data_IF_326569414150
#
_entry.id   IF_326569414150
#
_cell.length_a   1.000
_cell.length_b   1.000
_cell.length_c   1.000
_cell.angle_alpha   90.00
_cell.angle_beta   90.00
_cell.angle_gamma   90.00
#
_symmetry.space_group_name_H-M   'P 1'
#
loop_
_entity.id
_entity.type
_entity.pdbx_description
1 polymer ?
#
# COMPACT_ATOMS: atom_id res chain seq x y z
N UNK A 1 -22.88 32.10 -33.51
CA UNK A 1 -24.10 31.95 -32.89
C UNK A 1 -23.84 32.10 -31.16
N UNK A 2 -24.69 32.55 -30.82
CA UNK A 2 -24.69 33.15 -29.34
C UNK A 2 -25.11 30.95 -28.54
N UNK A 3 -24.47 30.71 -27.79
CA UNK A 3 -24.63 29.49 -27.09
C UNK A 3 -25.47 29.81 -25.95
N UNK A 4 -26.04 29.54 -24.77
CA UNK A 4 -26.75 29.44 -24.01
C UNK A 4 -26.07 28.46 -22.85
N UNK A 5 -26.11 29.21 -21.34
CA UNK A 5 -25.96 28.71 -20.49
C UNK A 5 -26.98 28.53 -19.34
N UNK A 6 -27.87 27.34 -19.33
CA UNK A 6 -28.92 27.24 -18.14
C UNK A 6 -28.45 27.23 -16.68
N UNK A 7 -29.39 27.77 -15.98
CA UNK A 7 -29.19 27.97 -14.80
C UNK A 7 -27.90 27.02 -13.71
N UNK A 8 -28.60 25.75 -14.16
CA UNK A 8 -28.39 24.41 -13.40
C UNK A 8 -26.94 24.06 -14.27
N UNK A 9 -26.88 23.92 -15.19
CA UNK A 9 -25.63 23.98 -16.13
C UNK A 9 -24.29 25.20 -15.26
N UNK A 10 -24.98 26.00 -15.22
CA UNK A 10 -23.93 27.06 -14.64
C UNK A 10 -23.48 27.30 -12.98
N UNK A 11 -24.57 26.46 -12.49
CA UNK A 11 -24.28 26.47 -11.25
C UNK A 11 -23.36 25.11 -10.94
N UNK A 12 -23.37 24.00 -11.92
CA UNK A 12 -22.65 22.96 -11.76
C UNK A 12 -20.76 23.61 -12.08
N UNK A 13 -20.94 24.59 -12.99
CA UNK A 13 -19.45 24.77 -13.46
C UNK A 13 -19.46 25.76 -12.61
N UNK A 14 -19.86 26.62 -11.82
CA UNK A 14 -19.29 27.57 -10.64
C UNK A 14 -19.10 26.65 -9.50
N UNK A 15 -19.71 25.48 -9.09
CA UNK A 15 -19.06 24.34 -7.87
C UNK A 15 -18.07 23.81 -8.65
N UNK A 16 -17.68 23.55 -9.97
CA UNK A 16 -16.83 22.88 -10.11
C UNK A 16 -15.55 23.86 -10.73
N UNK A 17 -15.55 25.49 -10.59
CA UNK A 17 -14.60 26.31 -10.31
C UNK A 17 -14.08 26.51 -8.78
N UNK A 18 -14.91 26.86 -7.57
CA UNK A 18 -14.69 26.88 -6.45
C UNK A 18 -13.60 25.60 -5.88
N UNK A 19 -13.87 24.41 -6.25
CA UNK A 19 -13.26 23.05 -6.34
C UNK A 19 -11.70 23.23 -6.73
N UNK A 20 -11.73 23.90 -7.88
CA UNK A 20 -10.37 24.05 -8.86
C UNK A 20 -9.94 25.06 -7.86
N UNK A 21 -10.46 26.24 -7.61
CA UNK A 21 -9.65 27.03 -6.73
C UNK A 21 -9.59 26.78 -5.42
N UNK A 22 -9.97 26.01 -4.68
CA UNK A 22 -9.91 25.33 -3.36
C UNK A 22 -8.42 24.77 -3.89
N UNK A 23 -8.41 23.63 -4.59
CA UNK A 23 -7.13 22.66 -4.91
C UNK A 23 -5.75 23.28 -5.39
N UNK A 24 -5.97 24.61 -6.12
CA UNK A 24 -5.23 25.19 -6.53
C UNK A 24 -3.80 25.70 -5.00
N UNK A 25 -4.65 26.07 -4.36
CA UNK A 25 -4.09 26.51 -2.91
C UNK A 25 -3.54 25.53 -2.21
N UNK A 26 -3.85 24.37 -2.30
CA UNK A 26 -2.97 23.39 -1.51
C UNK A 26 -1.61 23.36 -2.70
N UNK A 27 -0.77 23.56 -3.54
CA UNK A 27 -0.18 23.54 -4.83
C UNK A 27 0.78 24.76 -3.97
N UNK A 28 2.34 24.15 -3.32
CA UNK A 28 3.09 24.98 -3.31
C UNK A 28 3.52 26.00 -4.00
N UNK A 29 4.43 27.34 -3.62
CA UNK A 29 4.81 27.95 -4.61
C UNK A 29 5.74 27.42 -5.48
N UNK A 30 6.52 26.69 -5.07
CA UNK A 30 7.65 25.60 -6.39
C UNK A 30 6.37 25.08 -7.95
N UNK A 31 5.41 24.69 -7.71
CA UNK A 31 4.23 24.34 -8.54
C UNK A 31 3.70 25.49 -9.12
N UNK A 32 4.04 26.45 -9.40
CA UNK A 32 2.63 27.64 -9.86
C UNK A 32 2.40 27.06 -11.31
N UNK A 33 3.08 26.57 -11.92
CA UNK A 33 2.22 26.40 -13.46
C UNK A 33 1.27 25.10 -12.90
N UNK A 34 1.35 24.17 -12.10
CA UNK A 34 0.25 23.62 -11.57
C UNK A 34 -0.85 24.16 -11.30
N UNK A 35 -0.56 24.98 -10.43
CA UNK A 35 -1.55 25.99 -9.38
C UNK A 35 -1.99 26.63 -10.29
N UNK A 36 -1.71 27.19 -11.56
CA UNK A 36 -2.15 28.17 -12.55
C UNK A 36 -3.39 27.53 -13.44
N UNK A 37 -2.48 26.72 -13.92
CA UNK A 37 -3.37 25.79 -14.92
C UNK A 37 -4.77 24.82 -13.94
N UNK A 38 -4.64 24.71 -12.96
CA UNK A 38 -5.54 24.21 -11.74
C UNK A 38 -7.22 25.01 -11.56
N UNK A 39 -6.59 26.32 -11.64
CA UNK A 39 -7.26 27.44 -11.52
C UNK A 39 -8.05 28.29 -12.79
N UNK A 40 -7.49 27.63 -14.17
CA UNK A 40 -7.91 27.80 -15.21
C UNK A 40 -8.56 26.54 -15.78
N UNK A 41 -8.52 25.31 -15.19
CA UNK A 41 -9.57 24.15 -15.60
C UNK A 41 -11.30 24.47 -16.09
N UNK A 42 -12.07 25.13 -14.90
CA UNK A 42 -13.07 25.81 -15.22
C UNK A 42 -13.59 26.54 -16.85
N UNK A 43 -12.32 27.12 -17.16
CA UNK A 43 -12.71 28.01 -18.60
C UNK A 43 -12.47 26.62 -19.46
N UNK A 44 -11.31 25.69 -19.47
CA UNK A 44 -11.36 24.92 -20.73
C UNK A 44 -12.62 23.82 -20.49
N UNK A 45 -13.24 23.73 -19.29
CA UNK A 45 -14.78 22.99 -19.28
C UNK A 45 -15.56 23.85 -19.73
N UNK A 46 -15.73 25.42 -19.64
CA UNK A 46 -16.79 25.93 -20.08
C UNK A 46 -16.50 25.58 -21.85
N UNK A 47 -15.30 25.95 -22.40
CA UNK A 47 -14.75 25.85 -23.89
C UNK A 47 -15.05 24.17 -24.34
N UNK A 48 -14.70 23.79 -23.44
CA UNK A 48 -14.97 21.91 -24.24
C UNK A 48 -16.76 21.86 -24.21
N UNK A 49 -16.76 22.10 -23.15
CA UNK A 49 -18.83 22.39 -23.10
C UNK A 49 -19.50 22.42 -24.39
N UNK A 50 -19.26 24.23 -24.98
CA UNK A 50 -19.55 24.62 -26.25
C UNK A 50 -19.12 24.02 -26.97
N UNK A 51 -17.80 23.53 -27.38
CA UNK A 51 -17.83 22.94 -28.54
C UNK A 51 -18.15 21.54 -28.52
N UNK A 52 -19.16 20.86 -27.70
CA UNK A 52 -19.48 19.40 -27.68
C UNK A 52 -20.88 20.07 -28.09
N UNK A 53 -21.43 20.88 -27.44
CA UNK A 53 -23.00 21.74 -27.49
C UNK A 53 -22.86 22.16 -29.24
N UNK A 54 -22.21 22.56 -29.88
CA UNK A 54 -21.58 22.76 -31.51
C UNK A 54 -21.79 21.47 -31.83
N UNK A 55 -21.34 20.33 -31.42
CA UNK A 55 -21.07 19.22 -32.27
C UNK A 55 -22.69 18.49 -32.47
N UNK A 56 -23.15 18.28 -31.04
CA UNK A 56 -24.46 18.54 -31.22
C UNK A 56 -25.76 18.90 -31.46
N UNK A 57 -25.30 20.07 -32.67
CA UNK A 57 -26.18 21.03 -33.10
C UNK A 57 -27.25 22.20 -32.27
N UNK A 58 -26.95 21.58 -30.70
CA UNK A 58 -27.33 22.30 -29.98
C UNK A 58 -27.05 23.80 -29.61
N UNK A 59 -28.26 24.83 -29.04
CA UNK A 59 -27.91 26.77 -29.15
C UNK A 59 -27.28 26.24 -27.21
N UNK A 60 -27.73 25.17 -26.74
CA UNK A 60 -27.56 25.27 -25.22
C UNK A 60 -26.33 24.51 -24.60
N UNK A 61 -26.06 24.40 -23.58
CA UNK A 61 -24.83 23.79 -23.00
C UNK A 61 -25.62 22.91 -21.88
N UNK A 62 -25.93 21.78 -21.67
CA UNK A 62 -26.71 20.50 -20.91
C UNK A 62 -25.96 20.48 -19.63
N UNK A 63 -26.24 20.36 -18.87
CA UNK A 63 -25.56 19.73 -17.55
C UNK A 63 -24.32 18.53 -18.07
N UNK A 64 -24.99 17.77 -18.88
CA UNK A 64 -24.29 16.58 -19.88
C UNK A 64 -23.16 16.81 -19.95
N UNK A 65 -22.87 17.99 -21.01
CA UNK A 65 -21.73 18.39 -21.65
C UNK A 65 -20.59 18.76 -20.67
N UNK A 66 -21.24 19.70 -19.68
CA UNK A 66 -20.47 20.07 -18.79
C UNK A 66 -19.45 18.94 -18.10
N UNK A 67 -20.17 17.97 -17.42
CA UNK A 67 -20.15 16.66 -17.16
C UNK A 67 -19.18 15.90 -17.98
N UNK A 68 -19.33 16.04 -19.01
CA UNK A 68 -18.04 15.43 -20.32
C UNK A 68 -17.01 16.18 -20.34
N UNK A 69 -17.12 17.12 -20.19
CA UNK A 69 -15.90 18.31 -20.13
C UNK A 69 -15.29 17.89 -19.39
N UNK A 70 -16.15 18.09 -18.01
CA UNK A 70 -14.96 17.65 -16.77
C UNK A 70 -13.65 16.60 -17.37
N UNK A 71 -14.70 15.32 -17.09
CA UNK A 71 -13.72 14.26 -17.38
C UNK A 71 -12.68 14.39 -18.29
N UNK A 72 -12.68 14.89 -19.83
CA UNK A 72 -12.20 15.29 -20.20
C UNK A 72 -10.49 16.63 -20.05
N UNK A 73 -11.09 17.04 -19.42
CA UNK A 73 -9.91 18.39 -19.05
C UNK A 73 -9.46 17.98 -17.66
N UNK A 74 -10.25 17.12 -16.76
CA UNK A 74 -9.72 16.27 -15.25
C UNK A 74 -8.46 15.49 -15.85
N UNK A 75 -8.13 14.39 -16.99
CA UNK A 75 -7.75 13.96 -17.95
C UNK A 75 -6.45 14.56 -17.99
N UNK A 76 -6.73 15.42 -18.89
CA UNK A 76 -5.96 16.38 -19.79
C UNK A 76 -4.90 16.87 -18.89
N UNK A 77 -5.21 17.44 -17.19
CA UNK A 77 -4.59 18.35 -16.28
C UNK A 77 -3.86 17.06 -15.73
N UNK A 78 -4.15 16.12 -15.40
CA UNK A 78 -3.39 14.04 -15.09
C UNK A 78 -1.87 14.54 -15.91
N UNK A 79 -2.26 14.77 -17.17
CA UNK A 79 -0.97 14.23 -18.55
C UNK A 79 -0.62 15.38 -18.34
N UNK A 80 -0.72 16.76 -17.89
CA UNK A 80 0.08 18.00 -17.67
C UNK A 80 1.02 17.65 -16.47
N UNK A 81 0.30 17.37 -15.11
CA UNK A 81 1.09 17.30 -14.27
C UNK A 81 2.38 16.08 -14.34
N UNK A 82 2.18 15.18 -14.62
CA UNK A 82 3.01 14.14 -15.23
C UNK A 82 4.04 14.76 -16.15
N UNK A 83 3.90 15.87 -17.16
CA UNK A 83 5.06 16.22 -17.72
C UNK A 83 5.65 17.59 -17.53
N UNK A 84 5.02 18.39 -16.06
CA UNK A 84 5.54 18.92 -15.26
C UNK A 84 6.75 18.43 -13.91
N UNK A 85 6.13 17.59 -13.54
CA UNK A 85 7.22 16.43 -13.01
C UNK A 85 7.68 15.35 -12.95
N UNK A 86 8.30 15.34 -14.08
CA UNK A 86 9.31 13.95 -14.72
C UNK A 86 9.34 13.37 -13.72
N UNK A 87 9.48 11.96 -13.63
CA UNK A 87 9.89 10.88 -12.66
C UNK A 87 11.93 11.09 -12.60
N UNK A 88 12.00 11.43 -11.90
CA UNK A 88 13.40 11.84 -11.61
C UNK A 88 14.36 10.04 -11.96
N UNK A 89 15.28 10.04 -12.02
CA UNK A 89 16.00 9.17 -12.63
C UNK A 89 16.15 7.85 -11.11
N UNK A 90 16.39 8.05 -9.96
CA UNK A 90 16.53 7.20 -9.21
C UNK A 90 14.75 6.98 -8.97
N UNK A 91 13.96 7.56 -8.96
CA UNK A 91 12.33 7.59 -9.08
C UNK A 91 11.98 5.97 -10.28
N UNK A 92 12.74 6.32 -11.71
CA UNK A 92 12.72 5.55 -12.24
C UNK A 92 13.18 3.74 -12.02
N UNK A 93 14.69 4.22 -11.43
CA UNK A 93 15.52 3.13 -11.08
C UNK A 93 14.75 2.11 -9.48
N UNK A 94 13.78 2.77 -9.06
CA UNK A 94 13.23 2.07 -8.14
C UNK A 94 12.11 1.20 -8.48
N UNK A 95 11.45 1.53 -9.46
CA UNK A 95 10.61 0.71 -9.80
C UNK A 95 11.06 -0.31 -10.73
N UNK A 96 12.14 0.08 -11.67
CA UNK A 96 12.81 -0.97 -12.21
C UNK A 96 13.17 -2.00 -11.35
N UNK A 97 13.58 -1.69 -10.34
CA UNK A 97 14.19 -2.79 -9.24
C UNK A 97 12.85 -3.85 -9.43
N UNK A 98 11.61 -3.20 -9.14
CA UNK A 98 10.85 -3.91 -8.34
C UNK A 98 10.67 -4.61 -9.75
N UNK A 99 10.22 -4.01 -11.19
CA UNK A 99 9.79 -5.10 -12.47
C UNK A 99 10.41 -6.43 -12.94
N UNK A 100 11.84 -6.07 -12.31
CA UNK A 100 13.00 -7.08 -13.02
C UNK A 100 12.46 -8.39 -12.04
N UNK A 101 11.67 -8.19 -11.30
CA UNK A 101 11.73 -9.18 -10.32
C UNK A 101 12.89 -10.58 -9.82
N UNK A 102 13.81 -10.22 -9.68
CA UNK A 102 15.18 -11.00 -9.72
C UNK A 102 16.16 -10.09 -8.81
N UNK A 103 17.74 -10.55 -8.58
CA UNK A 103 18.81 -9.89 -8.50
C UNK A 103 19.60 -9.20 -9.88
N UNK A 104 20.10 -8.01 -9.91
CA UNK A 104 21.17 -7.34 -11.00
C UNK A 104 21.96 -6.66 -10.52
N UNK A 105 23.22 -7.20 -11.34
CA UNK A 105 24.15 -6.24 -11.24
C UNK A 105 24.36 -4.70 -11.24
N UNK A 106 25.82 -4.47 -11.33
CA UNK A 106 26.14 -3.14 -11.91
C UNK A 106 26.25 -3.04 -13.53
N UNK A 107 26.68 -3.93 -13.64
CA UNK A 107 26.68 -4.49 -14.95
C UNK A 107 25.22 -4.57 -16.15
N UNK A 108 24.55 -5.09 -15.64
CA UNK A 108 23.11 -5.30 -15.77
C UNK A 108 22.42 -3.91 -16.36
N UNK A 109 22.43 -3.07 -14.77
CA UNK A 109 21.74 -2.08 -14.81
C UNK A 109 22.58 -0.41 -15.83
N UNK A 110 23.78 -0.71 -16.08
CA UNK A 110 24.60 0.11 -17.15
C UNK A 110 24.30 -0.51 -18.39
N UNK A 111 24.07 -1.56 -19.05
CA UNK A 111 23.29 -1.89 -19.88
C UNK A 111 21.87 -1.63 -20.29
N UNK A 112 20.83 -2.19 -19.58
CA UNK A 112 19.61 -1.65 -19.52
C UNK A 112 18.77 -0.34 -19.21
N UNK A 113 19.66 0.89 -18.90
CA UNK A 113 19.39 1.79 -18.16
C UNK A 113 20.29 2.98 -18.83
N UNK A 114 20.03 3.45 -19.72
CA UNK A 114 20.36 4.58 -20.22
C UNK A 114 20.88 5.67 -19.70
N UNK A 115 20.12 5.90 -18.59
CA UNK A 115 20.60 6.74 -17.48
C UNK A 115 21.37 6.11 -16.12
N UNK A 116 21.87 5.17 -16.20
CA UNK A 116 22.72 4.72 -15.35
C UNK A 116 23.87 5.13 -15.39
N UNK A 117 24.34 5.92 -15.59
CA UNK A 117 25.62 5.96 -16.16
C UNK A 117 26.32 7.58 -15.30
N UNK A 118 28.11 7.32 -15.30
CA UNK A 118 28.26 8.16 -14.52
C UNK A 118 29.85 7.81 -13.46
N UNK A 119 30.65 8.13 -12.64
CA UNK A 119 31.03 7.60 -11.66
C UNK A 119 30.59 6.50 -10.75
N UNK A 120 31.07 5.80 -9.78
CA UNK A 120 31.01 5.09 -9.44
C UNK A 120 30.51 5.80 -8.29
N UNK A 121 30.51 7.08 -7.97
CA UNK A 121 29.69 8.10 -6.76
C UNK A 121 28.67 8.05 -7.20
N UNK A 122 28.80 8.95 -8.59
CA UNK A 122 27.04 9.10 -8.93
C UNK A 122 25.98 8.02 -9.25
N UNK A 123 26.69 6.79 -9.12
CA UNK A 123 26.07 5.56 -9.08
C UNK A 123 25.36 5.30 -7.78
N UNK A 124 26.21 5.41 -6.66
CA UNK A 124 25.98 5.07 -5.58
C UNK A 124 24.94 6.19 -5.03
N UNK A 125 25.39 7.52 -5.55
CA UNK A 125 24.03 8.64 -4.86
C UNK A 125 22.87 8.14 -5.27
N UNK A 126 22.82 7.53 -6.94
CA UNK A 126 21.50 7.16 -7.16
C UNK A 126 20.75 6.13 -6.37
N UNK A 127 21.52 5.02 -6.26
CA UNK A 127 20.86 4.05 -5.38
C UNK A 127 20.73 4.56 -3.97
N UNK A 128 21.30 5.23 -3.60
CA UNK A 128 21.05 5.74 -2.23
C UNK A 128 19.75 6.54 -2.03
N UNK A 129 19.35 7.60 -3.31
CA UNK A 129 17.94 8.06 -3.68
C UNK A 129 16.65 7.69 -3.81
N UNK A 130 17.43 5.97 -4.42
CA UNK A 130 15.98 4.84 -4.72
C UNK A 130 15.42 3.97 -3.60
N UNK A 131 16.60 4.05 -2.73
CA UNK A 131 16.44 3.27 -1.29
C UNK A 131 15.62 4.30 -0.27
N UNK A 132 16.20 5.56 -0.37
CA UNK A 132 15.28 6.68 0.47
C UNK A 132 13.93 6.98 -0.47
N UNK A 133 13.82 6.94 -1.48
CA UNK A 133 12.50 7.15 -2.16
C UNK A 133 11.80 5.75 -2.01
N UNK A 134 12.23 4.28 -1.99
CA UNK A 134 11.84 3.57 -1.83
C UNK A 134 10.89 3.19 -0.42
N UNK A 135 11.71 3.56 0.98
CA UNK A 135 10.84 3.90 2.14
C UNK A 135 9.66 4.20 2.04
N UNK A 136 9.69 5.65 1.14
CA UNK A 136 7.93 6.42 0.81
C UNK A 136 7.02 5.93 0.13
N UNK A 137 7.54 5.04 -0.60
CA UNK A 137 6.79 4.71 -1.59
C UNK A 137 6.19 2.87 -1.39
N UNK A 138 6.65 2.18 -0.30
CA UNK A 138 6.40 1.09 -0.49
C UNK A 138 7.11 -0.01 -0.96
N UNK A 139 8.53 0.48 -1.25
CA UNK A 139 9.65 -0.45 -2.05
C UNK A 139 10.33 -0.68 -1.58
N UNK A 140 10.85 -1.98 -1.37
CA UNK A 140 11.97 -2.79 -0.21
C UNK A 140 13.14 -2.65 -1.57
N UNK A 141 14.71 -1.74 -1.56
CA UNK A 141 15.41 -2.23 -1.98
C UNK A 141 16.81 -3.15 -1.40
N UNK A 142 16.81 -4.13 -1.70
CA UNK A 142 17.83 -5.08 -0.76
C UNK A 142 19.61 -4.91 -1.76
N UNK A 143 20.37 -5.13 -1.10
CA UNK A 143 21.60 -5.00 -1.45
C UNK A 143 22.52 -6.53 -0.67
N UNK A 144 22.81 -7.31 -1.80
CA UNK A 144 23.70 -7.99 -1.03
C UNK A 144 25.26 -8.30 -2.07
N UNK A 145 26.08 -8.36 -1.32
CA UNK A 145 27.65 -9.32 -1.96
C UNK A 145 27.76 -10.27 -1.79
N UNK A 146 27.85 -10.91 -2.73
CA UNK A 146 28.42 -11.81 -3.47
C UNK A 146 29.75 -12.34 -4.07
N UNK A 147 30.69 -12.71 -2.94
CA UNK A 147 32.15 -12.73 -4.29
C UNK A 147 32.54 -11.61 -4.33
N UNK A 148 31.94 -10.08 -3.21
CA UNK A 148 32.56 -8.93 -3.79
C UNK A 148 32.09 -8.20 -4.82
N UNK A 149 30.63 -9.28 -5.87
CA UNK A 149 29.61 -8.33 -6.27
C UNK A 149 28.97 -8.27 -5.61
N UNK A 150 28.20 -6.63 -6.36
CA UNK A 150 26.83 -5.88 -5.99
C UNK A 150 25.85 -6.50 -6.35
N UNK A 151 25.19 -7.02 -5.38
CA UNK A 151 23.29 -7.52 -6.53
C UNK A 151 22.81 -6.32 -5.70
N UNK A 152 21.64 -5.77 -6.60
CA UNK A 152 20.43 -5.23 -5.93
C UNK A 152 19.07 -5.89 -6.60
N UNK A 153 18.07 -6.26 -5.66
CA UNK A 153 17.06 -6.06 -5.49
C UNK A 153 15.60 -5.72 -5.19
N UNK A 154 14.59 -5.70 -5.67
CA UNK A 154 13.27 -4.43 -5.50
C UNK A 154 11.86 -5.51 -5.33
N UNK A 155 11.76 -4.79 -4.33
CA UNK A 155 10.42 -5.94 -3.79
C UNK A 155 9.10 -4.49 -3.49
N UNK A 156 7.76 -4.61 -3.82
CA UNK A 156 7.17 -3.57 -3.36
C UNK A 156 6.24 -4.61 -2.24
N UNK A 157 6.02 -3.52 -1.38
CA UNK A 157 4.86 -4.17 -0.07
C UNK A 157 3.82 -3.77 -0.22
N UNK A 158 3.10 -4.81 -0.33
CA UNK A 158 1.71 -4.86 0.16
C UNK A 158 1.20 -4.04 1.03
N UNK A 159 0.10 -3.44 1.37
CA UNK A 159 -0.14 -2.54 2.54
C UNK A 159 -1.41 -3.56 3.00
N UNK A 160 -1.54 -4.53 4.33
CA UNK A 160 -2.54 -4.63 5.17
C UNK A 160 -3.34 -4.33 4.63
N UNK A 161 -4.64 -5.34 4.14
CA UNK A 161 -6.22 -4.42 3.94
C UNK A 161 -6.72 -5.23 5.36
N UNK A 162 -7.37 -4.09 6.67
CA UNK A 162 -8.15 -5.16 7.73
C UNK A 162 -9.10 -5.99 7.40
N UNK A 163 -9.55 -5.83 5.83
CA UNK A 163 -11.04 -6.66 5.80
C UNK A 163 -10.74 -7.88 5.19
N UNK A 164 -9.60 -8.24 5.25
CA UNK A 164 -8.50 -9.40 4.26
C UNK A 164 -7.20 -9.71 4.95
N UNK A 165 -7.63 -10.04 5.96
CA UNK A 165 -6.20 -10.52 6.61
C UNK A 165 -6.16 -12.67 6.65
N UNK A 166 -4.80 -12.60 7.29
CA UNK A 166 -4.74 -13.70 6.32
C UNK A 166 -4.73 -14.91 7.44
N UNK A 167 -5.63 -16.08 7.68
CA UNK A 167 -5.29 -16.68 8.56
C UNK A 167 -5.43 -18.60 7.29
N UNK A 168 -5.73 -19.66 8.39
CA UNK A 168 -5.86 -20.98 7.96
C UNK A 168 -6.89 -21.59 9.17
N UNK A 169 -7.65 -22.00 9.16
CA UNK A 169 -8.22 -22.66 10.80
C UNK A 169 -8.47 -23.81 10.56
N UNK A 170 -9.33 -25.00 11.25
CA UNK A 170 -9.69 -26.24 11.23
C UNK A 170 -10.52 -26.62 12.15
N UNK A 171 -11.48 -27.48 12.53
CA UNK A 171 -12.22 -27.57 13.65
C UNK A 171 -11.50 -29.27 13.89
N UNK A 172 -10.42 -29.44 13.15
CA UNK A 172 -10.47 -31.11 13.45
C UNK A 172 -9.57 -30.82 15.02
N UNK A 173 -9.79 -32.33 15.31
CA UNK A 173 -9.41 -32.43 17.11
C UNK A 173 -7.62 -32.84 17.22
N UNK A 174 -7.62 -33.19 15.56
CA UNK A 174 -6.29 -33.76 15.54
C UNK A 174 -4.87 -32.75 15.10
N UNK A 175 -5.52 -31.19 14.83
CA UNK A 175 -4.70 -29.87 14.59
C UNK A 175 -3.67 -29.90 13.57
N UNK A 176 -3.90 -30.77 12.74
CA UNK A 176 -2.30 -31.26 11.67
C UNK A 176 -3.24 -31.13 10.38
N UNK A 177 -4.57 -31.60 9.85
CA UNK A 177 -4.97 -31.52 8.74
C UNK A 177 -6.35 -30.91 8.74
N UNK A 178 -6.65 -30.82 7.38
CA UNK A 178 -7.90 -30.12 7.25
C UNK A 178 -8.08 -28.13 7.49
N UNK A 179 -7.14 -27.85 7.41
CA UNK A 179 -7.02 -26.40 7.24
C UNK A 179 -7.71 -25.90 5.99
N UNK A 180 -8.27 -24.95 6.10
CA UNK A 180 -9.31 -24.02 5.03
C UNK A 180 -8.29 -22.48 5.49
N UNK A 181 -7.76 -22.70 3.93
CA UNK A 181 -7.51 -20.62 3.88
C UNK A 181 -8.43 -19.82 3.61
N UNK A 182 -8.38 -18.69 4.44
CA UNK A 182 -9.59 -17.82 4.49
C UNK A 182 -8.81 -16.61 4.48
N UNK A 183 -9.76 -15.18 4.14
CA UNK A 183 -9.05 -14.10 4.70
C UNK A 183 -10.68 -13.47 5.25
N UNK A 184 -10.45 -13.02 6.40
CA UNK A 184 -11.32 -12.74 7.40
C UNK A 184 -10.91 -10.91 7.38
N UNK A 185 -12.02 -10.47 7.89
CA UNK A 185 -11.95 -8.89 8.69
C UNK A 185 -11.37 -8.99 10.09
N UNK A 186 -10.76 -7.26 10.22
CA UNK A 186 -10.38 -7.56 11.69
C UNK A 186 -11.72 -7.77 12.72
N UNK A 187 -12.90 -7.26 12.51
CA UNK A 187 -14.05 -7.34 13.24
C UNK A 187 -14.58 -9.01 13.61
N UNK A 188 -14.33 -9.27 12.78
CA UNK A 188 -14.18 -11.20 12.78
C UNK A 188 -13.33 -11.88 13.36
N UNK A 189 -12.34 -11.51 14.13
CA UNK A 189 -11.15 -11.95 14.50
C UNK A 189 -11.46 -12.31 15.89
N UNK A 190 -11.96 -11.55 16.37
CA UNK A 190 -12.72 -11.96 17.86
C UNK A 190 -13.39 -13.34 18.51
N UNK A 191 -14.12 -13.49 16.94
CA UNK A 191 -15.18 -14.83 16.66
C UNK A 191 -14.24 -16.34 16.93
N UNK A 192 -12.85 -16.47 16.42
CA UNK A 192 -11.79 -17.07 16.07
C UNK A 192 -11.11 -17.51 17.22
N UNK A 193 -11.06 -16.46 18.22
CA UNK A 193 -10.50 -16.63 19.70
C UNK A 193 -11.49 -16.88 21.10
N UNK A 194 -12.89 -16.70 20.48
CA UNK A 194 -13.59 -17.49 21.44
C UNK A 194 -14.29 -18.68 20.92
N UNK A 195 -14.02 -19.20 20.03
CA UNK A 195 -14.58 -20.84 19.83
C UNK A 195 -13.28 -21.49 19.97
N UNK A 196 -14.05 -22.41 20.61
CA UNK A 196 -12.75 -23.21 21.61
C UNK A 196 -12.56 -24.56 20.56
N UNK A 197 -13.63 -24.52 19.59
CA UNK A 197 -13.28 -26.17 18.58
C UNK A 197 -12.50 -25.35 17.44
N UNK A 198 -12.18 -24.08 17.02
CA UNK A 198 -11.50 -24.00 16.36
C UNK A 198 -9.93 -23.69 16.16
N UNK A 199 -9.17 -24.32 15.24
CA UNK A 199 -7.98 -23.84 15.62
C UNK A 199 -7.23 -23.65 14.20
N UNK A 200 -6.50 -22.28 14.59
CA UNK A 200 -6.60 -20.97 13.18
C UNK A 200 -5.13 -20.68 13.77
N UNK A 201 -4.52 -20.46 12.19
CA UNK A 201 -3.60 -19.97 12.17
C UNK A 201 -3.22 -18.59 11.48
N UNK A 202 -1.89 -18.17 11.41
CA UNK A 202 -1.69 -16.80 10.78
C UNK A 202 -1.15 -16.45 9.35
N UNK A 203 -0.94 -18.09 8.91
CA UNK A 203 -0.62 -18.20 7.71
C UNK A 203 -1.72 -19.30 6.73
N UNK A 204 -1.62 -18.61 5.55
CA UNK A 204 -2.28 -19.73 4.83
C UNK A 204 -1.69 -21.21 4.98
N UNK A 205 -1.97 -22.23 4.47
CA UNK A 205 -1.43 -23.84 4.43
C UNK A 205 -1.53 -24.21 3.22
N UNK A 206 -0.28 -24.79 2.93
CA UNK A 206 -0.70 -25.28 1.60
C UNK A 206 -1.10 -26.85 1.38
N UNK A 207 -2.58 -27.37 0.78
CA UNK A 207 -2.76 -29.02 0.82
C UNK A 207 -3.96 -28.70 2.34
N UNK A 208 -4.25 -27.65 2.87
CA UNK A 208 -4.64 -27.95 4.72
C UNK A 208 -3.75 -28.56 5.52
N UNK A 209 -2.46 -28.92 5.08
CA UNK A 209 -1.65 -29.61 6.26
C UNK A 209 -0.80 -28.31 6.93
N UNK A 210 -1.23 -28.81 8.64
CA UNK A 210 -0.10 -27.73 9.14
C UNK A 210 1.60 -28.58 9.11
N UNK A 211 1.79 -28.12 8.11
CA UNK A 211 3.49 -28.37 8.35
C UNK A 211 4.50 -27.05 8.09
N UNK A 212 5.09 -26.71 8.66
CA UNK A 212 6.43 -25.79 8.43
C UNK A 212 6.83 -25.29 6.40
N UNK A 213 6.74 -26.98 5.92
CA UNK A 213 7.31 -26.41 4.86
C UNK A 213 5.92 -26.35 3.40
N UNK A 214 4.56 -26.41 4.30
CA UNK A 214 3.57 -25.94 3.47
C UNK A 214 2.83 -24.16 4.05
N UNK A 215 3.29 -24.02 5.06
CA UNK A 215 3.14 -22.52 5.40
C UNK A 215 3.41 -21.68 3.85
N UNK A 216 2.46 -20.74 3.12
CA UNK A 216 2.45 -20.11 1.99
C UNK A 216 3.09 -18.93 2.28
N UNK A 217 3.94 -18.52 1.80
CA UNK A 217 4.47 -17.05 2.02
C UNK A 217 3.38 -16.27 2.46
N UNK A 218 3.22 -14.90 2.57
CA UNK A 218 2.88 -13.64 3.19
C UNK A 218 1.83 -14.20 4.25
N UNK A 219 2.12 -13.08 5.32
CA UNK A 219 1.03 -12.76 6.37
C UNK A 219 0.86 -11.52 6.51
N UNK A 220 -0.41 -10.89 7.71
CA UNK A 220 -0.50 -9.82 8.10
C UNK A 220 -1.40 -9.57 9.51
N UNK A 221 -1.01 -10.93 10.60
CA UNK A 221 -1.19 -10.85 11.60
C UNK A 221 -0.01 -11.60 12.59
N UNK A 222 0.90 -11.21 13.41
CA UNK A 222 1.64 -11.43 14.79
C UNK A 222 0.49 -12.06 15.47
N UNK A 223 0.87 -13.36 15.96
CA UNK A 223 0.43 -14.27 17.25
C UNK A 223 1.18 -14.67 18.36
N UNK A 224 1.36 -13.70 19.51
CA UNK A 224 1.95 -13.77 20.48
C UNK A 224 1.70 -14.77 21.54
N UNK A 225 1.81 -15.68 21.92
CA UNK A 225 1.39 -16.87 23.01
C UNK A 225 2.34 -16.38 24.02
N UNK A 226 1.68 -16.09 25.56
CA UNK A 226 2.49 -16.20 26.53
C UNK A 226 1.81 -16.82 27.64
N UNK A 227 2.49 -17.46 28.16
CA UNK A 227 2.54 -18.83 29.31
C UNK A 227 3.19 -18.32 30.43
N UNK A 228 2.30 -17.70 31.34
CA UNK A 228 2.21 -17.19 32.40
C UNK A 228 3.56 -16.24 33.10
N UNK A 229 4.27 -15.87 31.58
CA UNK A 229 5.52 -15.08 32.56
C UNK A 229 5.13 -13.52 32.14
N UNK A 230 3.88 -13.32 31.96
CA UNK A 230 3.87 -11.75 31.87
C UNK A 230 2.45 -11.32 31.97
N UNK A 231 1.98 -10.38 32.87
CA UNK A 231 0.93 -10.10 33.30
C UNK A 231 -0.22 -9.08 31.77
N UNK A 232 -1.15 -9.70 31.89
CA UNK A 232 -2.19 -9.67 31.20
C UNK A 232 -2.00 -7.59 30.59
N UNK A 233 -2.55 -7.20 31.83
CA UNK A 233 -2.81 -5.72 31.88
C UNK A 233 -1.73 -5.22 31.84
N UNK A 234 -0.33 -5.42 32.00
CA UNK A 234 1.35 -4.34 31.52
C UNK A 234 1.03 -4.86 29.82
N UNK A 235 0.64 -6.06 29.13
CA UNK A 235 0.55 -5.80 28.06
C UNK A 235 -0.20 -4.83 27.32
N UNK A 236 -1.86 -5.17 27.47
CA UNK A 236 -2.35 -3.93 27.27
C UNK A 236 -1.95 -2.49 27.36
N UNK A 237 -0.83 -2.53 28.33
CA UNK A 237 -0.95 -0.79 28.50
C UNK A 237 0.44 -0.73 27.50
N UNK A 238 1.61 -1.54 27.35
CA UNK A 238 2.71 -1.72 26.45
C UNK A 238 1.91 -1.47 24.79
N UNK A 239 1.11 -2.46 24.64
CA UNK A 239 0.44 -1.92 23.62
C UNK A 239 -0.87 -0.94 23.03
N UNK A 240 -0.70 -0.05 24.37
CA UNK A 240 -1.93 1.39 24.23
C UNK A 240 -1.37 2.18 22.87
N UNK A 241 -2.50 2.21 22.05
CA UNK A 241 -2.43 3.27 20.79
C UNK A 241 -2.25 2.20 19.56
N UNK A 242 -1.67 0.65 19.70
CA UNK A 242 -1.69 0.03 18.84
C UNK A 242 -2.80 -1.13 18.57
N UNK A 243 -3.58 -1.44 17.34
CA UNK A 243 -4.40 -2.32 17.31
C UNK A 243 -4.42 -3.81 17.66
N UNK A 244 -4.74 -4.15 18.56
CA UNK A 244 -4.07 -5.42 19.13
C UNK A 244 -5.63 -6.03 19.94
N UNK A 245 -5.96 -7.37 19.86
CA UNK A 245 -6.85 -8.12 20.19
C UNK A 245 -5.98 -9.06 21.27
N UNK A 246 -6.42 -9.33 22.37
CA UNK A 246 -6.08 -10.24 23.40
C UNK A 246 -7.18 -10.97 23.98
N UNK A 247 -6.99 -12.45 23.71
CA UNK A 247 -7.87 -13.67 24.31
C UNK A 247 -6.92 -14.52 25.61
N UNK A 248 -7.86 -15.08 26.30
CA UNK A 248 -7.01 -15.94 27.73
C UNK A 248 -7.48 -17.17 26.57
N UNK A 249 -6.15 -18.30 27.05
CA UNK A 249 -6.48 -19.89 26.77
C UNK A 249 -7.06 -20.80 28.28
N UNK A 250 -7.27 -22.02 27.60
CA UNK A 250 -8.33 -22.58 28.60
C UNK A 250 -7.50 -23.00 29.58
N UNK A 251 -6.23 -22.83 29.60
CA UNK A 251 -5.25 -22.62 30.74
C UNK A 251 -4.85 -21.29 31.75
N UNK A 252 -5.57 -20.51 31.30
CA UNK A 252 -5.53 -19.60 32.14
C UNK A 252 -6.32 -19.36 33.68
N UNK A 253 -4.98 -18.42 34.25
CA UNK A 253 -5.50 -18.55 35.70
C UNK A 253 -5.00 -16.78 36.11
N UNK A 254 -5.57 -16.25 37.51
CA UNK A 254 -5.45 -15.50 37.89
C UNK A 254 -3.40 -15.51 38.06
N UNK A 255 -3.69 -16.25 38.60
CA UNK A 255 -2.22 -16.28 39.20
C UNK A 255 -1.15 -16.95 37.92
N UNK A 256 -1.76 -17.75 36.90
CA UNK A 256 -0.62 -18.07 35.47
C UNK A 256 -1.61 -17.51 34.39
N UNK A 257 -1.14 -15.95 33.93
CA UNK A 257 -1.48 -15.39 33.01
C UNK A 257 -1.02 -16.43 31.64
N UNK A 258 -2.02 -16.54 30.80
CA UNK A 258 -2.14 -17.20 29.54
C UNK A 258 -2.75 -16.93 28.67
N UNK A 259 -2.44 -16.19 27.79
CA UNK A 259 -3.12 -15.35 26.68
C UNK A 259 -2.26 -15.29 25.55
N UNK A 260 -2.96 -14.80 24.32
CA UNK A 260 -2.85 -14.79 22.86
C UNK A 260 -2.67 -13.04 22.88
N UNK A 261 -1.57 -12.39 21.88
CA UNK A 261 -1.92 -11.36 21.68
C UNK A 261 -2.02 -11.15 20.07
N UNK A 262 -2.64 -10.42 19.39
CA UNK A 262 -2.89 -10.69 17.96
C UNK A 262 -2.76 -9.05 17.54
N UNK A 263 -1.68 -8.79 16.94
CA UNK A 263 -1.57 -7.34 16.19
C UNK A 263 -1.35 -7.80 14.34
N UNK A 264 -1.96 -6.95 14.01
CA UNK A 264 -1.81 -6.45 12.52
C UNK A 264 -0.79 -5.84 12.02
N UNK A 265 -0.44 -6.42 11.24
CA UNK A 265 1.05 -5.46 10.44
C UNK A 265 0.58 -4.65 9.44
N UNK A 266 1.48 -3.55 9.28
CA UNK A 266 1.16 -2.56 8.47
C UNK A 266 1.36 -2.65 7.21
N UNK A 267 1.70 -4.08 6.34
CA UNK A 267 2.08 -4.74 5.38
C UNK A 267 1.76 -6.37 5.37
N UNK A 268 1.20 -6.79 4.35
CA UNK A 268 1.47 -8.26 4.40
C UNK A 268 3.23 -8.64 4.46
N UNK A 269 3.74 -9.57 5.28
CA UNK A 269 5.10 -9.34 5.14
C UNK A 269 5.51 -11.00 4.52
N UNK A 270 6.31 -10.75 3.36
CA UNK A 270 6.60 -12.37 2.70
C UNK A 270 8.00 -12.43 3.36
N UNK A 271 8.36 -13.52 3.90
CA UNK A 271 9.84 -13.65 4.89
C UNK A 271 9.62 -15.15 4.56
N UNK A 272 10.75 -15.58 4.24
CA UNK A 272 11.22 -17.14 4.17
C UNK A 272 11.30 -17.44 5.91
N UNK A 273 11.79 -18.53 5.90
CA UNK A 273 11.92 -19.25 7.76
C UNK A 273 13.19 -18.37 8.21
N UNK A 274 14.14 -18.27 7.87
CA UNK A 274 15.43 -17.60 8.12
C UNK A 274 14.64 -16.11 8.56
N UNK A 275 14.57 -15.50 7.74
CA UNK A 275 13.96 -14.33 7.87
C UNK A 275 12.93 -13.83 9.16
N UNK A 276 11.90 -14.89 9.10
CA UNK A 276 10.86 -15.40 9.96
C UNK A 276 11.30 -15.19 11.43
N UNK A 277 12.28 -16.02 11.46
CA UNK A 277 12.83 -16.63 12.71
C UNK A 277 13.81 -15.30 13.43
N UNK A 278 14.12 -14.91 12.65
CA UNK A 278 15.10 -13.49 12.67
C UNK A 278 14.28 -12.15 12.99
N UNK A 279 12.66 -12.38 12.20
CA UNK A 279 12.21 -11.40 12.78
C UNK A 279 11.53 -11.20 13.63
N UNK A 280 10.74 -12.48 13.85
CA UNK A 280 10.10 -12.81 15.79
C UNK A 280 11.10 -12.71 16.75
N UNK A 281 12.50 -12.90 16.68
CA UNK A 281 12.98 -12.87 17.50
C UNK A 281 13.22 -11.08 17.68
N UNK A 282 13.94 -10.34 16.61
CA UNK A 282 13.98 -8.96 16.67
C UNK A 282 12.62 -8.47 17.31
N UNK A 283 11.33 -9.32 17.40
CA UNK A 283 10.27 -8.57 17.62
C UNK A 283 10.25 -8.70 19.45
N UNK A 284 10.56 -9.92 19.71
CA UNK A 284 11.07 -10.32 21.47
C UNK A 284 11.70 -9.84 22.14
N UNK A 285 13.00 -9.08 21.30
CA UNK A 285 13.62 -8.39 22.44
C UNK A 285 13.86 -7.07 22.12
N UNK A 286 12.25 -6.22 21.42
CA UNK A 286 12.14 -4.77 21.71
C UNK A 286 10.62 -4.79 22.51
N UNK A 287 10.06 -5.74 22.72
CA UNK A 287 9.04 -6.05 23.78
C UNK A 287 8.78 -6.28 25.07
#
# INVERSE_FOLDING_TARGET
>A
TNVHIPRDSLHLLVEYRLHCETLALEYPTSKAIQSMEMRHRYFKVLKSAGGLAFVDGVSEISKAHIEASILLVEESGQQLNKICTPDRNYMRFARYLVEVEGEVTLADLDTDLPYFKGSKATKEDMINMAIAYGYKNNIVIQRSFIDGILFLSGSSLQKTDLDKLIISCTDNPNMTTDYQNLMVKWEDIEDFGKDDSLHWLNHHMQGGYRKEDNALLGFNLLVFDVDGTFPLEASKSILEGYKAFFYTTKRHTEECNRYRIVIPTNFILRLNKEYYNEFTKNIYEHI
#
